data_IF_281955466807
#
_entry.id   IF_281955466807
#
_cell.length_a   1.000
_cell.length_b   1.000
_cell.length_c   1.000
_cell.angle_alpha   90.00
_cell.angle_beta   90.00
_cell.angle_gamma   90.00
#
_symmetry.space_group_name_H-M   'P 1'
#
loop_
_entity.id
_entity.type
_entity.pdbx_description
1 polymer ?
#
# COMPACT_ATOMS: atom_id res chain seq x y z
N UNK A 1 1.75 33.31 -7.21
CA UNK A 1 2.89 33.17 -6.40
C UNK A 1 2.66 32.57 -5.40
N UNK A 2 2.40 31.47 -5.50
CA UNK A 2 2.41 30.08 -4.29
C UNK A 2 2.65 28.77 -4.86
N UNK A 3 2.99 28.58 -5.70
CA UNK A 3 3.33 27.44 -6.01
C UNK A 3 4.39 26.40 -4.85
N UNK A 4 5.52 27.26 -4.46
CA UNK A 4 6.08 26.47 -3.56
C UNK A 4 5.69 25.83 -2.90
N UNK A 5 4.68 26.28 -1.70
CA UNK A 5 4.10 26.14 -0.58
C UNK A 5 3.14 24.45 -1.14
N UNK A 6 2.09 24.59 -2.37
CA UNK A 6 1.47 23.44 -2.75
C UNK A 6 2.15 22.53 -3.26
N UNK A 7 3.61 22.92 -3.96
CA UNK A 7 4.11 21.76 -4.43
C UNK A 7 4.72 21.23 -3.86
N UNK A 8 5.62 21.58 -2.46
CA UNK A 8 5.93 21.06 -1.08
C UNK A 8 5.07 20.25 -0.99
N UNK A 9 4.06 20.66 -0.48
CA UNK A 9 2.95 19.17 -0.16
C UNK A 9 2.35 18.42 -0.85
N UNK A 10 2.20 18.89 -2.22
CA UNK A 10 1.64 17.86 -2.96
C UNK A 10 3.21 16.46 -3.21
N UNK A 11 4.54 17.18 -3.32
CA UNK A 11 5.21 15.89 -3.12
C UNK A 11 5.12 15.30 -2.00
N UNK A 12 5.50 15.84 -0.96
CA UNK A 12 4.93 15.15 0.30
C UNK A 12 3.75 14.18 0.37
N UNK A 13 3.13 14.78 0.43
CA UNK A 13 1.46 13.73 -0.18
C UNK A 13 1.75 12.48 -0.83
N UNK A 14 2.16 12.50 -2.43
CA UNK A 14 2.40 12.13 -3.08
C UNK A 14 3.45 11.05 -3.23
N UNK A 15 4.70 11.70 -2.48
CA UNK A 15 6.05 11.17 -2.34
C UNK A 15 6.28 9.95 -1.72
N UNK A 16 5.30 10.50 -0.33
CA UNK A 16 5.43 9.97 1.48
C UNK A 16 4.49 9.54 1.78
N UNK A 17 2.75 10.10 2.30
CA UNK A 17 1.96 9.87 2.77
C UNK A 17 1.52 8.68 1.74
N UNK A 18 0.91 8.72 0.59
CA UNK A 18 0.30 7.57 -0.40
C UNK A 18 1.42 6.20 -0.41
N UNK A 19 2.51 6.19 -0.25
CA UNK A 19 3.10 4.93 -0.10
C UNK A 19 3.21 4.23 1.83
N UNK A 20 3.42 5.34 2.41
CA UNK A 20 3.27 5.08 3.84
C UNK A 20 2.02 4.44 4.08
N UNK A 21 1.22 5.24 3.80
CA UNK A 21 -0.21 4.80 3.78
C UNK A 21 -0.89 3.71 3.42
N UNK A 22 -0.02 2.97 2.13
CA UNK A 22 -0.85 2.19 1.46
C UNK A 22 0.06 0.65 2.07
N UNK A 23 1.53 0.70 2.90
CA UNK A 23 2.00 0.06 3.99
C UNK A 23 1.57 -0.49 5.35
N UNK A 24 1.37 1.04 5.36
CA UNK A 24 0.22 1.13 7.16
C UNK A 24 -1.28 0.11 6.46
N UNK A 25 -2.13 -0.10 5.13
CA UNK A 25 -3.00 -0.48 5.38
C UNK A 25 -2.59 -1.97 4.76
N UNK A 26 -1.28 -2.09 4.38
CA UNK A 26 -0.99 -4.08 4.03
C UNK A 26 -0.39 -4.61 4.96
N UNK A 27 0.18 -3.64 6.27
CA UNK A 27 0.40 -4.70 7.21
C UNK A 27 -0.77 -4.49 7.80
N UNK A 28 -1.91 -4.05 8.47
CA UNK A 28 -3.20 -3.47 9.05
C UNK A 28 -3.74 -5.12 8.43
N UNK A 29 -4.18 -5.05 6.58
CA UNK A 29 -4.70 -5.81 6.47
C UNK A 29 -4.03 -7.56 6.33
N UNK A 30 -3.00 -7.66 5.93
CA UNK A 30 -2.02 -8.65 5.45
C UNK A 30 -1.85 -9.61 6.74
N UNK A 31 -1.61 -8.64 8.19
CA UNK A 31 -0.63 -9.07 9.70
C UNK A 31 -1.93 -9.01 11.01
N UNK A 32 -2.24 -7.90 10.78
CA UNK A 32 -2.90 -7.78 11.95
C UNK A 32 -4.28 -8.05 12.37
N UNK A 33 -5.23 -8.06 10.95
CA UNK A 33 -6.25 -8.68 10.70
C UNK A 33 -6.29 -9.58 10.60
N UNK A 34 -5.10 -10.22 9.74
CA UNK A 34 -5.00 -11.97 9.31
C UNK A 34 -6.09 -12.20 8.16
N UNK A 35 -5.02 -11.75 6.99
CA UNK A 35 -5.89 -11.97 5.64
C UNK A 35 -7.19 -13.03 5.79
N UNK A 36 -6.76 -14.45 6.65
CA UNK A 36 -7.38 -15.30 6.17
C UNK A 36 -8.79 -15.32 7.31
N UNK A 37 -8.88 -14.87 8.27
CA UNK A 37 -9.58 -14.69 9.11
C UNK A 37 -10.97 -13.44 8.28
N UNK A 38 -10.48 -12.30 7.52
CA UNK A 38 -11.28 -11.79 6.50
C UNK A 38 -11.83 -12.20 5.59
N UNK A 39 -10.99 -13.46 5.00
CA UNK A 39 -11.96 -14.15 4.30
C UNK A 39 -12.74 -15.05 4.33
N UNK A 40 -12.73 -15.49 5.51
CA UNK A 40 -13.50 -16.54 6.48
C UNK A 40 -15.13 -15.68 6.61
N UNK A 41 -14.77 -14.43 7.24
CA UNK A 41 -16.17 -13.72 7.39
C UNK A 41 -16.58 -13.06 6.62
N UNK A 42 -16.16 -12.90 5.47
CA UNK A 42 -16.76 -12.15 4.15
C UNK A 42 -17.42 -13.88 3.17
N UNK A 43 -16.81 -15.12 3.63
CA UNK A 43 -17.07 -16.07 2.51
C UNK A 43 -18.52 -16.65 3.49
N UNK A 44 -18.91 -16.40 4.88
CA UNK A 44 -20.13 -16.54 5.79
C UNK A 44 -21.14 -15.64 4.98
N UNK A 45 -20.46 -14.48 4.37
CA UNK A 45 -21.68 -13.73 4.05
C UNK A 45 -22.29 -13.98 2.33
N UNK A 46 -21.70 -14.44 1.50
CA UNK A 46 -22.10 -14.12 0.20
C UNK A 46 -20.96 -15.72 -0.10
N UNK A 47 -21.83 -16.62 -0.92
CA UNK A 47 -21.46 -17.90 -1.94
C UNK A 47 -20.09 -17.60 -2.61
N UNK A 48 -18.68 -17.98 -2.11
CA UNK A 48 -17.56 -18.28 -2.76
C UNK A 48 -17.11 -17.48 -3.19
N UNK A 49 -16.23 -16.39 -2.92
CA UNK A 49 -14.60 -15.68 -3.45
C UNK A 49 -13.88 -16.74 -3.06
N UNK A 50 -13.40 -17.66 -4.47
CA UNK A 50 -12.11 -18.35 -4.55
C UNK A 50 -11.02 -17.49 -4.95
N UNK A 51 -10.84 -16.29 -5.02
CA UNK A 51 -9.97 -15.37 -5.30
C UNK A 51 -9.68 -14.53 -3.66
N UNK A 52 -10.27 -14.73 -2.66
CA UNK A 52 -9.74 -14.38 -1.33
C UNK A 52 -8.42 -14.56 -1.37
N UNK A 53 -7.91 -15.68 -1.67
CA UNK A 53 -6.45 -16.17 -1.09
C UNK A 53 -5.44 -15.55 -2.06
N UNK A 54 -5.52 -15.10 -3.72
CA UNK A 54 -4.91 -14.14 -4.26
C UNK A 54 -4.74 -13.14 -3.91
N UNK A 55 -6.17 -12.21 -3.53
CA UNK A 55 -5.89 -10.72 -2.89
C UNK A 55 -4.94 -11.06 -1.69
N UNK A 56 -4.98 -12.08 -0.98
CA UNK A 56 -4.35 -12.12 0.27
C UNK A 56 -2.51 -12.17 0.15
N UNK A 57 -2.60 -12.85 -0.76
CA UNK A 57 -1.08 -12.74 -1.62
C UNK A 57 -0.22 -11.70 -1.97
N UNK A 58 -1.89 -10.74 -3.11
CA UNK A 58 -1.68 -9.56 -3.29
C UNK A 58 -0.80 -8.52 -2.43
N UNK A 59 -2.11 -8.34 -1.30
CA UNK A 59 -1.38 -7.59 0.11
C UNK A 59 -0.42 -8.12 0.48
N UNK A 60 -0.08 -9.24 1.14
CA UNK A 60 1.27 -9.74 1.38
C UNK A 60 2.66 -9.65 0.67
N UNK A 61 2.29 -9.44 -0.15
CA UNK A 61 3.76 -9.95 -0.82
C UNK A 61 3.71 -8.55 -2.33
N UNK A 62 2.69 -8.12 -3.19
CA UNK A 62 2.55 -6.89 -3.82
C UNK A 62 2.53 -5.59 -3.44
N UNK A 63 2.33 -5.11 -2.04
CA UNK A 63 2.33 -4.19 -1.63
C UNK A 63 3.89 -3.89 -1.44
N UNK A 64 4.28 -4.71 -0.15
CA UNK A 64 5.87 -4.43 0.11
C UNK A 64 6.93 -4.28 -1.35
N UNK A 65 6.39 -4.77 -2.02
CA UNK A 65 7.20 -4.45 -3.48
C UNK A 65 6.79 -3.38 -4.04
N UNK A 66 5.61 -2.93 -3.86
CA UNK A 66 5.19 -1.64 -4.64
C UNK A 66 6.63 -0.69 -3.12
N UNK A 67 5.98 -0.77 -2.30
CA UNK A 67 6.72 0.29 -1.34
C UNK A 67 8.33 0.42 -1.56
N UNK A 68 9.22 -0.66 -1.81
CA UNK A 68 10.16 -1.01 -1.93
C UNK A 68 10.46 -0.62 -3.01
N UNK A 69 9.98 -0.59 -3.80
CA UNK A 69 10.08 0.22 -5.82
C UNK A 69 10.25 1.97 -5.52
N UNK A 70 9.04 2.64 -4.37
CA UNK A 70 8.52 4.06 -4.12
C UNK A 70 10.29 4.28 -3.46
N UNK A 71 10.28 3.43 -2.51
CA UNK A 71 11.89 3.66 -1.81
C UNK A 71 12.94 3.99 -2.27
N UNK A 72 12.84 2.73 -3.46
CA UNK A 72 14.24 2.95 -4.47
C UNK A 72 14.41 4.25 -5.24
N UNK A 73 13.02 4.30 -6.13
CA UNK A 73 12.57 5.70 -7.27
C UNK A 73 12.83 6.88 -6.05
N UNK A 74 12.67 7.16 -4.99
CA UNK A 74 12.51 8.30 -3.90
C UNK A 74 14.40 8.92 -3.51
N UNK A 75 14.83 7.54 -3.13
CA UNK A 75 16.35 7.64 -3.12
C UNK A 75 17.15 7.69 -5.18
N UNK A 76 16.68 6.83 -6.03
CA UNK A 76 17.63 7.86 -7.01
C UNK A 76 16.77 9.12 -7.40
N UNK A 77 15.61 9.90 -7.87
CA UNK A 77 15.24 10.96 -7.75
C UNK A 77 15.84 11.95 -6.62
N UNK A 78 16.54 11.64 -5.44
CA UNK A 78 17.13 12.30 -4.41
C UNK A 78 18.49 12.19 -4.90
N UNK A 79 19.23 11.14 -5.25
CA UNK A 79 20.65 11.74 -5.47
C UNK A 79 20.83 11.65 -6.42
N UNK A 80 20.20 11.82 -7.99
CA UNK A 80 20.42 11.93 -9.30
C UNK A 80 19.80 13.52 -9.89
N UNK A 81 18.92 14.19 -9.34
CA UNK A 81 18.01 15.52 -9.32
C UNK A 81 18.95 16.14 -8.49
#
# INVERSE_FOLDING_TARGET
MNKDLLDTYDWISNSILLPVGGFMMAIFTGYVWGAKHAIAEVNKGHKRFMIGQGWALLIRYVVPVLIFFIIVVGIYDTFFR
#
